data_IF_182960767571
#
_entry.id   IF_182960767571
#
_cell.length_a   1.000
_cell.length_b   1.000
_cell.length_c   1.000
_cell.angle_alpha   90.00
_cell.angle_beta   90.00
_cell.angle_gamma   90.00
#
_symmetry.space_group_name_H-M   'P 1'
#
loop_
_entity.id
_entity.type
_entity.pdbx_description
1 polymer ?
#
# COMPACT_ATOMS: atom_id res chain seq x y z
N UNK A 1 5.61 -20.30 -15.61
CA UNK A 1 5.88 -19.77 -14.13
C UNK A 1 6.36 -18.48 -14.23
N UNK A 2 7.20 -18.52 -15.19
CA UNK A 2 7.69 -17.00 -15.83
C UNK A 2 6.69 -16.24 -16.50
N UNK A 3 5.72 -16.51 -17.49
CA UNK A 3 4.86 -15.83 -17.73
C UNK A 3 4.01 -14.85 -16.20
N UNK A 4 3.53 -15.72 -15.72
CA UNK A 4 2.99 -14.73 -14.18
C UNK A 4 3.90 -13.79 -13.52
N UNK A 5 5.15 -14.07 -13.54
CA UNK A 5 6.08 -12.81 -13.13
C UNK A 5 5.96 -11.52 -13.73
N UNK A 6 6.46 -10.46 -13.07
CA UNK A 6 6.04 -9.40 -13.77
C UNK A 6 7.68 -9.28 -13.11
N UNK A 7 8.44 -8.24 -13.32
CA UNK A 7 9.89 -7.32 -13.49
C UNK A 7 9.43 -6.43 -11.96
N UNK A 8 9.78 -6.29 -10.98
CA UNK A 8 9.47 -5.13 -10.24
C UNK A 8 10.95 -4.29 -10.05
N UNK A 9 10.40 -3.14 -10.06
CA UNK A 9 12.03 -2.30 -10.02
C UNK A 9 12.20 -1.68 -8.91
N UNK A 10 13.39 -1.70 -8.30
CA UNK A 10 13.87 -1.33 -7.15
C UNK A 10 14.31 0.04 -6.80
N UNK A 11 13.45 0.93 -6.04
CA UNK A 11 13.90 2.15 -5.82
C UNK A 11 14.62 2.63 -4.60
N UNK A 12 15.47 2.76 -4.31
CA UNK A 12 16.69 3.12 -3.31
C UNK A 12 15.98 4.48 -2.26
N UNK A 13 15.65 5.36 -3.22
CA UNK A 13 15.19 6.62 -2.78
C UNK A 13 13.89 6.69 -2.03
N UNK A 14 13.02 5.38 -2.16
CA UNK A 14 11.90 5.27 -1.29
C UNK A 14 12.12 5.20 0.17
N UNK A 15 13.03 4.91 0.87
CA UNK A 15 13.44 4.85 2.38
C UNK A 15 14.22 5.82 2.85
N UNK A 16 14.21 6.12 3.83
CA UNK A 16 13.31 5.54 4.85
C UNK A 16 11.48 6.38 4.40
N UNK A 17 10.70 5.67 4.73
CA UNK A 17 9.35 5.90 4.66
C UNK A 17 8.66 5.92 5.90
N UNK A 18 9.16 4.91 6.51
CA UNK A 18 8.16 4.55 7.78
C UNK A 18 9.37 4.91 8.76
N UNK A 19 8.87 4.91 10.53
CA UNK A 19 9.41 4.93 10.98
C UNK A 19 10.15 3.59 11.69
N UNK A 20 9.56 2.50 11.37
CA UNK A 20 9.84 1.38 11.33
C UNK A 20 10.34 0.39 9.84
N UNK A 21 11.90 0.10 10.40
CA UNK A 21 12.46 -0.44 8.51
C UNK A 21 12.01 -1.64 8.17
N UNK A 22 11.01 -2.37 9.04
CA UNK A 22 10.41 -3.52 8.16
C UNK A 22 9.29 -3.24 7.14
N UNK A 23 8.81 -2.26 7.38
CA UNK A 23 7.31 -1.21 6.85
C UNK A 23 7.66 -0.87 5.54
N UNK A 24 9.29 -0.34 5.37
CA UNK A 24 9.32 -0.01 3.97
C UNK A 24 9.16 -1.26 3.30
N UNK A 25 9.63 -2.03 3.44
CA UNK A 25 9.21 -3.28 2.56
C UNK A 25 7.54 -3.66 2.20
N UNK A 26 6.73 -3.27 2.56
CA UNK A 26 5.27 -3.27 2.84
C UNK A 26 5.29 -1.96 1.49
N UNK A 27 5.57 -1.33 1.77
CA UNK A 27 5.53 0.53 1.08
C UNK A 27 5.76 0.06 -0.45
N UNK A 28 7.33 -0.61 -0.08
CA UNK A 28 7.78 -1.01 -1.66
C UNK A 28 7.01 -2.21 -2.62
N UNK A 29 6.33 -3.15 -1.65
CA UNK A 29 5.46 -3.77 -2.03
C UNK A 29 4.31 -3.38 -2.74
N UNK A 30 3.77 -2.23 -2.12
CA UNK A 30 2.25 -2.00 -2.53
C UNK A 30 2.38 -0.98 -3.66
N UNK A 31 3.19 -0.18 -3.86
CA UNK A 31 3.86 0.64 -4.89
C UNK A 31 4.32 0.11 -5.90
N UNK A 32 5.02 -1.14 -6.01
CA UNK A 32 5.04 -1.95 -7.04
C UNK A 32 3.80 -2.91 -7.81
N UNK A 33 3.14 -3.06 -6.91
CA UNK A 33 2.00 -3.75 -6.66
C UNK A 33 0.72 -2.84 -7.24
N UNK A 34 0.91 -1.19 -7.46
CA UNK A 34 -0.14 -0.36 -7.42
C UNK A 34 -1.56 -0.71 -6.16
N UNK A 35 -0.94 -1.49 -5.25
CA UNK A 35 -2.28 -2.09 -4.69
C UNK A 35 -2.44 -0.44 -3.32
N UNK A 36 -3.50 -0.94 -2.27
CA UNK A 36 -3.96 -0.29 -1.21
C UNK A 36 -3.03 -1.03 0.07
N UNK A 37 -2.51 -0.91 0.88
CA UNK A 37 -2.06 -0.97 2.16
C UNK A 37 -3.35 -0.77 3.25
N UNK A 38 -3.87 -2.16 3.68
CA UNK A 38 -4.82 -2.03 4.43
C UNK A 38 -4.27 -2.71 6.50
N UNK A 39 -4.45 -1.69 6.96
CA UNK A 39 -3.75 -1.58 8.42
C UNK A 39 -4.27 -0.82 9.56
N UNK A 40 -4.73 -1.13 10.36
CA UNK A 40 -5.02 -0.62 11.80
C UNK A 40 -4.04 0.43 12.30
N UNK A 41 -2.68 0.88 12.04
CA UNK A 41 -1.60 1.41 11.83
C UNK A 41 -1.19 2.44 11.19
N UNK A 42 -1.99 3.22 10.62
CA UNK A 42 -1.98 4.43 9.91
C UNK A 42 -0.78 5.11 9.60
N UNK A 43 -0.57 5.74 11.08
CA UNK A 43 0.43 6.29 11.49
C UNK A 43 2.10 6.05 10.78
N UNK A 44 2.34 5.13 10.78
CA UNK A 44 3.84 4.51 10.10
C UNK A 44 4.04 4.65 8.64
N UNK A 45 2.92 4.64 7.93
CA UNK A 45 2.98 4.87 6.83
C UNK A 45 2.45 6.24 6.20
N UNK A 46 2.29 7.01 6.77
CA UNK A 46 2.10 8.89 6.73
C UNK A 46 2.75 9.18 5.70
N UNK A 47 4.02 9.32 6.15
CA UNK A 47 5.05 9.80 5.32
C UNK A 47 5.20 9.07 4.13
N UNK A 48 5.05 7.95 3.41
CA UNK A 48 4.62 7.07 2.49
C UNK A 48 3.50 7.86 1.90
N UNK A 49 2.40 8.21 2.11
CA UNK A 49 1.58 8.78 1.49
C UNK A 49 1.41 10.02 0.77
N UNK A 50 2.65 10.93 2.06
CA UNK A 50 2.94 11.71 1.40
C UNK A 50 4.10 12.07 0.07
N UNK A 51 4.86 11.19 0.43
CA UNK A 51 6.08 11.40 -0.32
C UNK A 51 5.97 10.46 -1.85
N UNK A 52 5.61 9.46 -1.81
CA UNK A 52 4.97 8.61 -2.94
C UNK A 52 3.43 8.15 -3.42
N UNK A 53 2.52 8.97 -2.60
CA UNK A 53 1.15 8.84 -2.77
C UNK A 53 0.64 7.47 -2.50
N UNK A 54 1.56 6.68 -1.59
CA UNK A 54 0.94 5.57 -1.46
C UNK A 54 -0.73 5.54 -0.52
N UNK A 55 -1.31 4.44 -0.91
CA UNK A 55 -3.05 4.69 -0.52
C UNK A 55 -2.45 4.07 0.66
N UNK A 56 -3.32 3.95 1.72
CA UNK A 56 -3.31 3.73 3.21
C UNK A 56 -4.95 3.81 3.60
N UNK A 57 -5.33 2.31 4.00
CA UNK A 57 -7.05 2.79 5.06
C UNK A 57 -6.98 1.56 5.84
N UNK A 58 -7.85 1.88 6.92
CA UNK A 58 -8.14 0.97 7.95
C UNK A 58 -9.16 -0.02 7.56
N UNK A 59 -8.99 -1.69 8.04
CA UNK A 59 -10.13 -2.69 7.41
C UNK A 59 -11.29 -1.96 7.82
N UNK A 60 -11.56 -1.12 8.30
CA UNK A 60 -13.57 -0.72 8.57
C UNK A 60 -13.44 0.03 7.44
N UNK A 61 -12.77 0.92 7.04
CA UNK A 61 -12.98 1.90 5.56
C UNK A 61 -12.93 1.03 4.69
N UNK A 62 -12.71 -0.24 4.46
CA UNK A 62 -12.61 -1.09 2.98
C UNK A 62 -14.15 -1.92 3.15
N UNK A 63 -14.10 -2.20 4.36
CA UNK A 63 -15.17 -2.54 4.54
C UNK A 63 -16.71 -1.98 4.21
N UNK A 64 -16.50 -0.90 4.44
CA UNK A 64 -17.84 0.24 4.61
C UNK A 64 -17.46 0.72 2.70
N UNK A 65 -16.18 0.90 2.21
CA UNK A 65 -15.76 1.14 0.35
C UNK A 65 -16.83 -0.15 -0.05
N UNK A 66 -16.67 -1.79 0.16
CA UNK A 66 -17.24 -2.46 -0.42
C UNK A 66 -18.73 -2.94 0.05
N UNK A 67 -19.06 -2.69 0.61
CA UNK A 67 -20.74 -2.47 0.77
C UNK A 67 -21.33 -1.19 0.46
N UNK A 68 -20.52 -0.06 0.36
CA UNK A 68 -21.08 1.06 -0.56
C UNK A 68 -20.95 0.68 -1.87
N UNK A 69 -20.16 -0.58 -2.71
CA UNK A 69 -19.80 -0.68 -4.41
C UNK A 69 -21.09 -1.92 -4.45
N UNK A 70 -21.79 -2.57 -4.01
CA UNK A 70 -22.97 -3.48 -3.95
C UNK A 70 -24.63 -2.87 -4.33
N UNK A 71 -24.21 -1.47 -5.03
CA UNK A 71 -25.02 -0.98 -5.65
C UNK A 71 -25.22 -0.73 -6.60
N UNK A 72 -23.92 -0.96 -7.21
CA UNK A 72 -24.02 -0.88 -8.90
C UNK A 72 -24.24 -1.93 -9.79
N UNK A 73 -25.46 -2.35 -10.17
CA UNK A 73 -25.85 -3.88 -11.20
C UNK A 73 -26.59 -3.40 -12.42
#
# INVERSE_FOLDING_TARGET
>A
MLDLCQFAAIYYSWRPTSPDPGDDLVVDCAMNAGAIVITFNLRDFRNAEVSLGLRVMTPVELVVKLAGNGGEA
#
